data_IF_698073858604
#
_entry.id   IF_698073858604
#
_cell.length_a   1.000
_cell.length_b   1.000
_cell.length_c   1.000
_cell.angle_alpha   90.00
_cell.angle_beta   90.00
_cell.angle_gamma   90.00
#
_symmetry.space_group_name_H-M   'P 1'
#
loop_
_entity.id
_entity.type
_entity.pdbx_description
1 polymer ?
#
# COMPACT_ATOMS: atom_id res chain seq x y z
N UNK A 1 11.18 -10.44 -6.58
CA UNK A 1 10.00 -9.84 -6.23
C UNK A 1 9.66 -9.15 -4.94
N UNK A 2 10.85 -8.08 -4.37
CA UNK A 2 10.63 -7.19 -3.54
C UNK A 2 11.17 -5.83 -4.08
N UNK A 3 12.17 -6.17 -5.21
CA UNK A 3 12.55 -4.30 -5.58
C UNK A 3 11.76 -3.74 -5.69
N UNK A 4 10.95 -3.30 -5.60
CA UNK A 4 9.93 -2.47 -6.52
C UNK A 4 9.44 -1.69 -5.19
N UNK A 5 8.91 -2.82 -3.93
CA UNK A 5 8.94 -1.89 -2.20
C UNK A 5 10.20 -1.63 -1.73
N UNK A 6 11.36 -2.53 -2.43
CA UNK A 6 12.52 -1.61 -1.74
C UNK A 6 12.58 0.07 -2.58
N UNK A 7 12.61 -0.01 -3.97
CA UNK A 7 12.92 1.26 -4.30
C UNK A 7 11.89 2.17 -4.06
N UNK A 8 10.51 1.72 -3.33
CA UNK A 8 9.33 2.57 -2.76
C UNK A 8 9.90 3.31 -1.47
N UNK A 9 10.45 2.08 -0.54
CA UNK A 9 10.97 2.36 0.61
C UNK A 9 12.11 3.48 0.55
N UNK A 10 13.07 3.10 -0.76
CA UNK A 10 14.27 4.25 -0.60
C UNK A 10 13.66 5.87 -0.72
N UNK A 11 12.56 5.92 -1.71
CA UNK A 11 12.31 6.86 -2.00
C UNK A 11 11.76 7.82 -0.94
N UNK A 12 10.71 6.44 -0.05
CA UNK A 12 10.24 7.68 1.20
C UNK A 12 11.38 8.09 1.94
N UNK A 13 12.55 7.41 1.71
CA UNK A 13 13.62 7.43 3.18
C UNK A 13 14.51 9.16 2.57
N UNK A 14 14.34 9.27 1.24
CA UNK A 14 15.22 10.40 0.31
C UNK A 14 14.08 11.43 0.75
N UNK A 15 12.64 11.16 0.55
CA UNK A 15 11.95 12.70 0.60
C UNK A 15 11.55 13.12 2.18
N UNK A 16 12.33 12.41 3.22
CA UNK A 16 12.63 12.93 4.58
C UNK A 16 11.36 12.40 5.96
N UNK A 17 10.87 10.90 4.94
CA UNK A 17 9.69 10.56 5.96
C UNK A 17 10.69 9.39 6.78
N UNK A 18 10.06 9.67 8.10
CA UNK A 18 10.42 9.17 9.34
C UNK A 18 10.42 7.64 9.58
N UNK A 19 11.79 7.13 10.12
CA UNK A 19 12.01 5.77 9.61
C UNK A 19 10.95 4.54 10.31
N UNK A 20 10.38 5.22 11.39
CA UNK A 20 9.33 4.49 11.43
C UNK A 20 8.19 4.09 10.72
N UNK A 21 7.94 5.09 10.36
CA UNK A 21 6.56 5.07 8.82
C UNK A 21 7.45 4.59 7.74
N UNK A 22 8.37 4.43 7.65
CA UNK A 22 9.19 3.60 6.19
C UNK A 22 8.80 2.06 6.61
N UNK A 23 9.45 1.69 8.50
CA UNK A 23 9.24 0.38 8.95
C UNK A 23 7.71 -0.28 8.62
N UNK A 24 7.17 0.65 9.20
CA UNK A 24 4.93 0.27 8.88
C UNK A 24 5.11 0.35 7.49
N UNK A 25 5.94 0.85 6.79
CA UNK A 25 5.06 0.75 4.96
C UNK A 25 5.97 -0.70 4.38
N UNK A 26 7.39 -0.87 5.25
CA UNK A 26 7.82 -1.98 4.33
C UNK A 26 7.06 -3.49 5.14
N UNK A 27 6.35 -3.27 6.14
CA UNK A 27 5.87 -4.07 6.63
C UNK A 27 4.76 -4.52 6.19
N UNK A 28 3.96 -3.82 6.15
CA UNK A 28 2.66 -3.75 5.27
C UNK A 28 2.56 -4.08 3.70
N UNK A 29 3.55 -3.69 2.78
CA UNK A 29 3.91 -3.90 1.46
C UNK A 29 4.20 -5.03 1.15
N UNK A 30 5.45 -5.70 2.50
CA UNK A 30 5.57 -7.00 2.42
C UNK A 30 4.10 -7.91 2.67
N UNK A 31 3.91 -7.85 3.75
CA UNK A 31 2.61 -8.20 3.79
C UNK A 31 1.70 -8.62 3.01
N UNK A 32 1.25 -7.72 2.59
CA UNK A 32 0.53 -7.79 1.00
C UNK A 32 0.94 -8.71 -0.01
N UNK A 33 2.05 -8.28 -0.22
CA UNK A 33 3.00 -8.88 -1.13
C UNK A 33 2.98 -10.48 -1.30
N UNK A 34 2.54 -11.31 -0.02
CA UNK A 34 2.85 -12.78 0.22
C UNK A 34 1.82 -13.15 -0.37
N UNK A 35 0.70 -12.14 -0.03
CA UNK A 35 -0.61 -12.69 -0.22
C UNK A 35 -0.50 -13.06 -2.34
N UNK A 36 -0.39 -11.91 -2.52
CA UNK A 36 -0.14 -11.55 -3.98
C UNK A 36 0.97 -10.18 -4.65
N UNK A 37 1.48 -10.48 -5.15
CA UNK A 37 2.54 -9.83 -5.84
C UNK A 37 1.58 -8.67 -6.08
N UNK A 38 2.39 -7.33 -5.81
CA UNK A 38 1.50 -5.76 -6.09
C UNK A 38 2.15 -5.29 -7.27
N UNK A 39 3.16 -6.13 -7.89
CA UNK A 39 3.40 -5.96 -9.25
C UNK A 39 2.11 -6.31 -10.41
N UNK A 40 1.09 -7.63 -9.37
CA UNK A 40 0.09 -7.95 -10.73
C UNK A 40 -1.22 -7.65 -9.51
N UNK A 41 -1.54 -6.84 -9.02
CA UNK A 41 -2.72 -6.08 -8.81
C UNK A 41 -3.25 -5.71 -9.38
N UNK A 42 -4.57 -5.39 -9.42
CA UNK A 42 -5.66 -4.82 -10.30
C UNK A 42 -6.40 -4.44 -9.13
N UNK A 43 -7.58 -3.35 -9.98
CA UNK A 43 -8.88 -2.52 -8.85
C UNK A 43 -9.60 -3.41 -7.90
N UNK A 44 -9.55 -4.99 -8.64
CA UNK A 44 -10.63 -6.01 -7.85
C UNK A 44 -9.58 -6.04 -6.77
N UNK A 45 -8.76 -6.26 -6.97
CA UNK A 45 -7.61 -6.62 -5.79
C UNK A 45 -7.49 -5.83 -4.82
N UNK A 46 -7.12 -4.45 -4.80
CA UNK A 46 -7.65 -3.70 -4.13
C UNK A 46 -8.84 -3.20 -3.04
N UNK A 47 -9.92 -3.39 -4.38
CA UNK A 47 -10.91 -3.57 -3.51
C UNK A 47 -11.18 -4.57 -2.54
N UNK A 48 -11.12 -6.00 -2.93
CA UNK A 48 -11.03 -6.71 -2.27
C UNK A 48 -10.05 -6.93 -1.03
N UNK A 49 -8.94 -6.61 -0.85
CA UNK A 49 -8.31 -6.22 0.41
C UNK A 49 -8.94 -5.23 1.18
N UNK A 50 -9.38 -4.13 0.78
CA UNK A 50 -10.00 -2.91 2.07
C UNK A 50 -11.33 -4.06 2.05
N UNK A 51 -11.92 -4.14 1.70
CA UNK A 51 -13.25 -5.17 2.10
C UNK A 51 -13.23 -6.18 2.78
N UNK A 52 -11.64 -7.13 2.68
CA UNK A 52 -11.53 -7.88 3.99
C UNK A 52 -11.06 -7.02 5.63
N UNK A 53 -10.26 -5.85 5.26
CA UNK A 53 -9.83 -5.55 6.52
C UNK A 53 -10.71 -4.63 7.22
N UNK A 54 -11.49 -3.86 6.29
CA UNK A 54 -12.99 -3.31 6.93
C UNK A 54 -14.03 -4.40 7.92
N UNK A 55 -14.11 -5.83 7.51
CA UNK A 55 -14.92 -7.00 8.51
C UNK A 55 -13.63 -7.37 9.53
N UNK A 56 -12.83 -7.29 9.40
CA UNK A 56 -10.91 -7.65 10.50
C UNK A 56 -11.09 -6.46 11.14
N UNK A 57 -10.98 -5.47 10.99
CA UNK A 57 -9.95 -4.26 11.49
C UNK A 57 -11.02 -2.53 11.87
N UNK A 58 -10.54 -2.03 12.72
CA UNK A 58 -11.64 -0.64 13.16
C UNK A 58 -11.19 -0.06 11.70
N UNK A 59 -12.17 1.01 11.84
CA UNK A 59 -12.66 1.64 10.44
C UNK A 59 -11.26 2.51 9.84
N UNK A 60 -10.66 3.50 11.40
CA UNK A 60 -9.16 4.14 10.87
C UNK A 60 -8.04 3.34 10.62
N UNK A 61 -7.82 1.98 11.14
CA UNK A 61 -7.01 1.11 10.51
C UNK A 61 -7.66 0.99 8.78
N UNK A 62 -8.00 0.49 8.57
CA UNK A 62 -8.88 0.63 7.02
C UNK A 62 -8.63 2.07 6.31
N UNK A 63 -8.88 3.15 6.89
CA UNK A 63 -8.30 4.50 6.02
C UNK A 63 -6.80 4.77 5.95
N UNK A 64 -5.84 4.13 7.10
CA UNK A 64 -4.72 4.49 6.93
C UNK A 64 -4.14 2.80 5.79
N UNK A 65 -4.72 2.42 5.52
CA UNK A 65 -4.49 1.45 4.99
C UNK A 65 -4.51 1.96 3.53
N UNK A 66 -5.92 2.44 3.23
CA UNK A 66 -6.13 3.22 1.97
C UNK A 66 -5.02 4.38 1.50
N UNK A 67 -5.03 5.11 2.51
CA UNK A 67 -3.65 6.27 2.28
C UNK A 67 -1.86 5.37 1.93
N UNK A 68 -2.21 4.36 2.72
CA UNK A 68 -0.43 3.73 2.36
C UNK A 68 -1.20 3.07 0.92
N UNK A 69 -1.98 2.53 0.25
CA UNK A 69 -2.17 2.02 -1.00
C UNK A 69 -2.04 2.74 -2.11
N UNK A 70 -3.22 4.26 -1.84
CA UNK A 70 -2.62 5.51 -2.89
C UNK A 70 -1.48 5.59 -2.71
N UNK A 71 -0.61 6.09 -2.14
CA UNK A 71 0.60 6.64 -1.86
C UNK A 71 1.25 5.66 -2.72
N UNK A 72 1.49 4.38 -2.38
CA UNK A 72 2.02 3.26 -2.99
C UNK A 72 2.26 3.24 -4.95
N UNK A 73 0.99 2.75 -5.18
CA UNK A 73 0.21 2.46 -6.58
C UNK A 73 0.49 3.76 -6.96
N UNK A 74 0.34 5.24 -6.96
CA UNK A 74 0.54 6.08 -7.40
C UNK A 74 2.09 6.44 -7.56
N UNK A 75 2.43 6.13 -6.71
CA UNK A 75 3.60 5.97 -7.02
C UNK A 75 4.75 5.28 -8.09
N UNK A 76 4.05 4.02 -8.42
CA UNK A 76 4.13 2.72 -8.97
C UNK A 76 3.64 3.41 -10.70
N UNK A 77 2.83 4.65 -10.76
CA UNK A 77 2.52 5.14 -12.18
C UNK A 77 1.31 4.52 -12.24
N UNK A 78 0.44 3.62 -11.03
CA UNK A 78 -0.75 2.69 -11.54
C UNK A 78 -1.81 3.31 -10.67
N UNK A 79 -1.92 5.09 -10.53
CA UNK A 79 -2.76 5.48 -10.02
C UNK A 79 -4.72 5.18 -9.89
N UNK A 80 -4.81 4.85 -11.55
CA UNK A 80 -6.07 4.27 -11.72
C UNK A 80 -6.34 2.90 -10.81
N UNK A 81 -5.45 2.30 -10.10
CA UNK A 81 -5.61 1.39 -8.84
C UNK A 81 -6.51 1.65 -7.78
N UNK A 82 -6.31 3.14 -7.84
CA UNK A 82 -6.69 3.42 -6.11
C UNK A 82 -7.28 4.94 -6.51
N UNK A 83 -7.30 5.68 -7.34
CA UNK A 83 -8.23 6.99 -7.63
C UNK A 83 -9.69 6.73 -7.17
N UNK A 84 -10.35 5.79 -7.04
CA UNK A 84 -11.65 5.71 -6.36
C UNK A 84 -11.50 5.29 -4.90
N UNK A 85 -10.36 5.48 -4.20
CA UNK A 85 -9.99 5.11 -3.01
C UNK A 85 -10.62 6.83 -2.44
N UNK A 86 -11.89 6.87 -1.88
CA UNK A 86 -11.96 8.44 -1.08
C UNK A 86 -10.93 8.19 0.19
N UNK A 87 -9.61 8.64 0.76
CA UNK A 87 -9.55 9.12 1.51
C UNK A 87 -9.44 10.28 2.56
#
# INVERSE_FOLDING_TARGET
MIKIIDQFLQELKVNGTEEKTITDYSKFLKNINRLKALEKWEKTDVNKYILEKHNECLTETVKIYKVRLKRFFTWAGKSELVNHLNT
#
